data_IF_558176305166
#
_entry.id   IF_558176305166
#
_cell.length_a   1.000
_cell.length_b   1.000
_cell.length_c   1.000
_cell.angle_alpha   90.00
_cell.angle_beta   90.00
_cell.angle_gamma   90.00
#
_symmetry.space_group_name_H-M   'P 1'
#
loop_
_entity.id
_entity.type
_entity.pdbx_description
1 polymer ?
#
# COMPACT_ATOMS: atom_id res chain seq x y z
N UNK A 1 17.57 -15.94 16.69
CA UNK A 1 16.35 -14.61 15.81
C UNK A 1 17.90 -13.88 14.93
N UNK A 2 18.16 -13.55 13.66
CA UNK A 2 18.58 -12.89 13.06
C UNK A 2 18.94 -11.16 13.40
N UNK A 3 20.12 -10.40 14.01
CA UNK A 3 20.44 -8.90 13.65
C UNK A 3 19.73 -8.80 12.21
N UNK A 4 19.62 -7.55 12.15
CA UNK A 4 19.64 -6.75 10.87
C UNK A 4 19.68 -5.08 10.87
N UNK A 5 19.95 -4.73 9.86
CA UNK A 5 20.06 -2.90 8.93
C UNK A 5 18.79 -2.58 8.30
N UNK A 6 18.32 -1.89 8.69
CA UNK A 6 17.72 -0.70 7.79
C UNK A 6 17.83 0.77 7.23
N UNK A 7 17.61 0.57 6.11
CA UNK A 7 18.11 1.27 5.09
C UNK A 7 16.88 1.74 4.41
N UNK A 8 17.36 3.52 4.03
CA UNK A 8 16.47 4.16 3.26
C UNK A 8 16.64 3.64 1.74
N UNK A 9 15.39 3.60 1.30
CA UNK A 9 15.25 2.82 -0.03
C UNK A 9 14.85 4.03 -0.61
N UNK A 10 14.74 4.00 -2.11
CA UNK A 10 14.52 5.13 -2.73
C UNK A 10 14.51 4.31 -4.73
N UNK A 11 13.34 4.22 -5.01
CA UNK A 11 13.34 3.02 -6.26
C UNK A 11 12.46 4.41 -7.42
N UNK A 12 13.03 4.59 -8.31
CA UNK A 12 12.18 5.55 -9.70
C UNK A 12 11.41 4.75 -10.23
N UNK A 13 10.32 5.19 -10.45
CA UNK A 13 8.58 4.61 -10.79
C UNK A 13 8.37 5.64 -11.78
N UNK A 14 8.36 5.55 -13.44
CA UNK A 14 7.87 6.40 -14.02
C UNK A 14 9.08 8.10 -13.66
N UNK A 15 8.03 8.79 -13.48
CA UNK A 15 8.35 10.24 -13.08
C UNK A 15 8.16 10.82 -11.74
N UNK A 16 8.11 9.41 -10.58
CA UNK A 16 8.25 9.36 -9.74
C UNK A 16 8.66 8.35 -9.02
N UNK A 17 9.29 9.08 -7.32
CA UNK A 17 10.12 7.82 -6.73
C UNK A 17 9.39 7.23 -5.35
N UNK A 18 9.47 6.07 -5.61
CA UNK A 18 8.57 5.26 -4.24
C UNK A 18 9.73 5.16 -3.36
N UNK A 19 8.99 5.88 -1.94
CA UNK A 19 10.54 5.66 -0.58
C UNK A 19 9.84 4.28 -0.02
N UNK A 20 11.09 3.78 0.40
CA UNK A 20 11.02 2.04 1.43
C UNK A 20 11.78 2.45 2.24
N UNK A 21 11.57 1.28 3.06
CA UNK A 21 12.61 0.95 4.01
C UNK A 21 12.94 -0.46 3.45
N UNK A 22 14.28 -0.62 3.26
CA UNK A 22 14.74 -2.22 3.23
C UNK A 22 15.78 -2.70 4.19
N UNK A 23 14.99 -4.06 4.72
CA UNK A 23 15.59 -4.43 6.01
C UNK A 23 16.16 -5.41 5.73
N UNK A 24 17.59 -6.09 6.27
CA UNK A 24 18.45 -6.91 5.79
C UNK A 24 18.92 -7.31 6.41
N UNK A 25 18.80 -8.86 6.85
CA UNK A 25 19.34 -9.85 8.39
C UNK A 25 20.49 -9.90 8.01
N UNK A 26 21.07 -10.11 9.03
CA UNK A 26 22.44 -10.43 8.67
C UNK A 26 22.84 -12.15 9.03
N UNK A 27 22.52 -12.63 7.40
CA UNK A 27 22.77 -14.35 7.30
C UNK A 27 23.74 -14.57 6.73
N UNK A 28 24.20 -15.82 6.21
CA UNK A 28 25.10 -16.53 5.54
C UNK A 28 24.74 -16.78 4.33
N UNK A 29 23.52 -16.66 3.77
CA UNK A 29 22.74 -17.26 2.48
C UNK A 29 22.07 -15.90 2.30
N UNK A 30 22.03 -15.38 0.69
CA UNK A 30 21.03 -14.35 0.28
C UNK A 30 19.75 -14.84 1.20
N UNK A 31 19.12 -14.26 1.75
CA UNK A 31 17.90 -14.09 2.25
C UNK A 31 16.61 -14.25 1.36
N UNK A 32 15.42 -14.77 0.97
CA UNK A 32 14.33 -14.86 0.37
C UNK A 32 13.95 -12.82 0.72
N UNK A 33 12.99 -12.31 -0.07
CA UNK A 33 12.45 -11.32 0.22
C UNK A 33 11.03 -11.19 0.64
N UNK A 34 10.39 -10.11 1.39
CA UNK A 34 8.93 -10.01 1.31
C UNK A 34 8.82 -8.42 0.89
N UNK A 35 8.05 -8.47 0.07
CA UNK A 35 7.85 -6.73 -0.75
C UNK A 35 6.32 -6.80 0.13
N UNK A 36 6.32 -5.57 1.10
CA UNK A 36 5.20 -5.12 1.74
C UNK A 36 4.72 -3.90 1.47
N UNK A 37 3.38 -3.58 1.30
CA UNK A 37 2.87 -2.51 0.80
C UNK A 37 1.36 -2.15 2.07
N UNK A 38 0.98 -0.95 2.59
CA UNK A 38 -0.22 -0.41 3.24
C UNK A 38 -1.65 -0.73 2.74
N UNK A 39 -2.64 -1.06 3.17
CA UNK A 39 -3.82 -1.01 2.29
C UNK A 39 -4.20 0.66 2.04
N UNK A 40 -5.57 0.72 1.52
CA UNK A 40 -6.45 1.85 1.67
C UNK A 40 -5.68 2.50 1.85
N UNK A 41 -5.30 4.48 1.57
CA UNK A 41 -4.95 5.54 2.52
C UNK A 41 -4.29 4.92 3.77
N UNK A 42 -3.40 3.98 3.65
CA UNK A 42 -2.32 3.99 4.82
C UNK A 42 -0.88 4.65 4.20
N UNK A 43 0.12 4.67 5.26
CA UNK A 43 1.40 4.70 5.16
C UNK A 43 2.07 3.62 5.71
N UNK A 44 3.27 3.31 4.86
CA UNK A 44 4.17 1.92 5.40
C UNK A 44 4.38 2.32 7.12
N UNK A 45 4.08 3.35 7.74
CA UNK A 45 4.59 3.78 9.36
C UNK A 45 3.34 3.37 9.88
N UNK A 46 2.38 2.93 9.62
CA UNK A 46 1.09 2.31 10.29
C UNK A 46 1.10 0.80 10.47
N UNK A 47 2.00 0.71 12.07
CA UNK A 47 1.91 -0.72 12.29
C UNK A 47 2.87 -1.54 11.51
N UNK A 48 2.97 -1.38 10.29
CA UNK A 48 3.73 -2.14 9.45
C UNK A 48 5.34 -2.61 9.45
N UNK A 49 5.73 -1.31 10.30
CA UNK A 49 6.83 -1.64 10.68
C UNK A 49 7.52 -3.17 11.89
N UNK A 50 6.16 -3.14 12.49
CA UNK A 50 6.79 -3.95 13.03
C UNK A 50 6.33 -5.57 13.03
N UNK A 51 5.32 -5.57 11.77
CA UNK A 51 5.51 -6.47 10.91
C UNK A 51 6.90 -6.96 10.10
N UNK A 52 7.44 -5.72 9.29
CA UNK A 52 8.25 -6.15 8.87
C UNK A 52 9.91 -6.62 9.67
N UNK A 53 10.09 -5.93 10.73
CA UNK A 53 11.22 -6.20 11.87
C UNK A 53 10.93 -7.64 12.19
N UNK A 54 9.61 -8.30 12.34
CA UNK A 54 9.07 -9.76 12.54
C UNK A 54 9.74 -10.99 11.62
N UNK A 55 9.33 -10.22 10.33
CA UNK A 55 10.17 -10.96 9.09
C UNK A 55 11.99 -11.43 9.38
N UNK A 56 12.49 -9.37 9.43
CA UNK A 56 13.55 -9.69 9.48
C UNK A 56 14.28 -10.67 10.36
N UNK A 57 13.90 -9.90 11.65
CA UNK A 57 14.41 -11.21 12.71
C UNK A 57 14.46 -12.84 12.53
N UNK A 58 13.37 -13.17 11.47
CA UNK A 58 13.24 -14.55 11.17
C UNK A 58 13.83 -14.88 9.87
N UNK A 59 14.79 -13.91 9.36
CA UNK A 59 16.14 -14.09 8.12
C UNK A 59 15.30 -13.77 7.26
N UNK A 60 14.60 -12.76 6.88
CA UNK A 60 13.88 -12.62 5.37
C UNK A 60 14.34 -11.37 5.19
N UNK A 61 14.66 -10.53 4.49
CA UNK A 61 15.14 -9.08 3.88
C UNK A 61 13.38 -8.85 3.69
N UNK A 62 13.43 -7.52 3.68
CA UNK A 62 11.95 -6.86 3.98
C UNK A 62 12.00 -5.72 3.00
N UNK A 63 11.20 -5.36 1.68
CA UNK A 63 11.32 -3.60 1.25
C UNK A 63 9.43 -3.59 1.38
N UNK A 64 9.58 -2.28 2.47
CA UNK A 64 8.12 -2.31 2.49
C UNK A 64 8.41 -0.51 2.67
N UNK A 65 6.93 -0.24 1.28
CA UNK A 65 7.01 0.56 0.43
C UNK A 65 5.58 1.49 0.79
N UNK A 66 5.69 2.58 0.49
CA UNK A 66 4.88 3.79 0.10
C UNK A 66 4.57 4.00 -1.48
N UNK A 67 2.98 3.67 -2.10
CA UNK A 67 3.01 3.81 -3.25
C UNK A 67 3.07 5.59 -3.49
N UNK A 68 3.26 5.87 -4.37
CA UNK A 68 3.39 7.19 -5.43
C UNK A 68 2.01 7.81 -4.61
N UNK A 69 2.29 9.54 -4.47
CA UNK A 69 1.51 10.54 -3.65
C UNK A 69 1.41 9.97 -2.29
N UNK A 70 1.95 9.42 -2.06
CA UNK A 70 1.79 8.99 -0.12
C UNK A 70 3.11 8.77 0.38
N UNK A 71 2.77 8.79 2.14
CA UNK A 71 4.05 9.05 2.66
C UNK A 71 5.52 9.67 2.03
N UNK A 72 6.11 9.28 2.36
CA UNK A 72 7.75 9.20 1.61
C UNK A 72 8.08 9.35 0.19
N UNK A 73 7.01 8.76 -0.47
CA UNK A 73 7.24 8.78 -2.00
C UNK A 73 6.57 9.97 -2.38
N UNK A 74 7.16 10.18 -3.85
CA UNK A 74 7.07 11.64 -4.64
C UNK A 74 5.71 11.74 -5.17
N UNK A 75 5.20 12.36 -5.85
CA UNK A 75 4.32 12.72 -6.67
C UNK A 75 3.00 13.70 -6.04
N UNK A 76 2.33 14.16 -7.00
CA UNK A 76 1.03 15.12 -7.08
C UNK A 76 -0.23 15.01 -7.77
N UNK A 77 -1.55 14.92 -7.15
CA UNK A 77 -1.84 15.52 -5.82
C UNK A 77 -1.28 14.99 -5.11
N UNK A 78 -1.12 15.07 -3.53
CA UNK A 78 -0.85 14.19 -2.49
C UNK A 78 -2.11 13.69 -2.33
N UNK A 79 -1.80 12.39 -1.61
CA UNK A 79 -2.96 11.21 -1.24
C UNK A 79 -4.27 10.64 -2.17
N UNK A 80 -3.50 11.01 -3.20
CA UNK A 80 -4.28 10.22 -4.59
C UNK A 80 -4.41 8.93 -4.74
N UNK A 81 -5.45 8.05 -4.33
CA UNK A 81 -5.32 6.84 -5.11
C UNK A 81 -5.43 6.51 -6.44
N UNK A 82 -5.21 5.70 -7.11
CA UNK A 82 -5.02 5.37 -8.33
C UNK A 82 -4.42 4.17 -8.56
N UNK A 83 -5.14 3.11 -8.57
CA UNK A 83 -5.79 1.63 -8.71
C UNK A 83 -4.32 1.32 -9.47
N UNK A 84 -4.39 1.97 -10.92
CA UNK A 84 -3.24 1.24 -11.85
C UNK A 84 -2.29 2.24 -11.54
N UNK A 85 -2.02 3.15 -10.59
CA UNK A 85 -0.44 3.26 -10.61
C UNK A 85 0.27 2.27 -9.10
N UNK A 86 -0.67 2.36 -8.53
CA UNK A 86 -0.67 1.55 -7.04
C UNK A 86 0.27 0.09 -7.90
N UNK A 87 -0.64 -0.17 -8.89
CA UNK A 87 -0.20 -1.45 -9.15
C UNK A 87 1.53 -2.00 -10.09
N UNK A 88 1.24 -0.60 -10.88
CA UNK A 88 2.49 -0.18 -11.13
C UNK A 88 3.98 -0.14 -10.40
N UNK A 89 3.62 0.46 -9.45
CA UNK A 89 4.49 0.80 -8.21
C UNK A 89 4.93 -0.62 -7.60
N UNK A 90 3.80 -1.52 -7.77
CA UNK A 90 4.07 -3.02 -6.84
C UNK A 90 5.15 -3.79 -8.12
N UNK A 91 5.04 -3.55 -9.41
CA UNK A 91 5.64 -3.98 -10.52
C UNK A 91 7.00 -3.45 -10.42
N UNK A 92 6.97 -2.40 -10.34
CA UNK A 92 8.45 -1.38 -9.88
C UNK A 92 9.01 -1.93 -8.99
N UNK A 93 9.09 -2.30 -7.63
CA UNK A 93 9.19 -2.65 -6.51
C UNK A 93 9.55 -4.28 -7.10
N UNK A 94 8.66 -5.11 -7.29
CA UNK A 94 9.50 -6.78 -7.70
C UNK A 94 10.27 -6.94 -8.95
N UNK A 95 10.49 -5.58 -9.83
CA UNK A 95 11.22 -5.73 -10.44
C UNK A 95 12.97 -5.09 -9.77
N UNK A 96 12.88 -4.47 -9.26
CA UNK A 96 13.79 -4.06 -8.17
C UNK A 96 14.27 -5.28 -7.35
N UNK A 97 13.39 -5.93 -6.95
CA UNK A 97 13.81 -7.04 -6.06
C UNK A 97 14.14 -8.20 -6.93
N UNK A 98 13.73 -8.10 -7.96
CA UNK A 98 14.58 -9.34 -9.54
C UNK A 98 15.73 -9.07 -9.25
N UNK A 99 16.41 -7.83 -9.57
CA UNK A 99 17.74 -7.08 -9.86
C UNK A 99 18.79 -7.23 -8.32
N UNK A 100 18.35 -7.36 -7.66
CA UNK A 100 19.04 -6.81 -6.04
C UNK A 100 19.73 -8.02 -5.81
N UNK A 101 21.10 -7.53 -5.90
CA UNK A 101 21.88 -8.81 -5.45
C UNK A 101 22.53 -8.96 -4.21
N UNK A 102 21.39 -8.16 -3.57
CA UNK A 102 21.57 -8.10 -1.69
C UNK A 102 20.68 -9.90 -1.62
N UNK A 103 19.74 -9.95 -2.45
CA UNK A 103 18.31 -11.14 -1.62
C UNK A 103 18.64 -11.90 -2.91
N UNK A 104 18.16 -13.34 -2.65
CA UNK A 104 17.68 -14.32 -3.47
C UNK A 104 16.40 -14.42 -4.66
N UNK A 105 16.81 -13.37 -5.83
CA UNK A 105 16.10 -13.26 -6.57
C UNK A 105 14.41 -14.33 -6.81
N UNK A 106 15.02 -14.96 -6.73
CA UNK A 106 14.51 -16.28 -6.91
C UNK A 106 13.19 -16.63 -5.76
N UNK A 107 13.34 -16.02 -4.77
CA UNK A 107 12.31 -16.50 -3.48
C UNK A 107 11.73 -14.75 -3.40
N UNK A 108 10.85 -14.60 -4.15
CA UNK A 108 9.73 -13.13 -3.71
C UNK A 108 8.87 -13.26 -3.35
N UNK A 109 8.62 -12.98 -2.21
CA UNK A 109 6.97 -13.16 -1.36
C UNK A 109 6.02 -11.50 -1.62
N UNK A 110 5.35 -11.98 -2.14
CA UNK A 110 4.24 -10.44 -1.79
C UNK A 110 3.53 -10.43 -0.25
N UNK A 111 3.45 -9.50 0.60
CA UNK A 111 2.50 -9.18 1.80
C UNK A 111 1.83 -7.94 1.76
N UNK A 112 0.61 -8.05 1.59
CA UNK A 112 -0.37 -7.27 1.72
C UNK A 112 -1.18 -7.35 2.39
N UNK A 113 -1.67 -6.45 2.83
CA UNK A 113 -2.87 -5.74 3.85
C UNK A 113 -4.26 -5.15 3.09
N UNK A 114 -6.05 -5.43 3.13
CA UNK A 114 -6.66 -5.04 2.71
C UNK A 114 -6.47 -4.54 0.97
N UNK A 115 -6.26 -3.40 0.67
CA UNK A 115 -6.35 -2.98 -0.79
C UNK A 115 -5.20 -3.73 -0.89
N UNK A 116 -3.64 -3.64 -0.58
CA UNK A 116 -2.38 -4.37 -1.12
C UNK A 116 -2.54 -5.82 -0.82
N UNK A 117 -3.48 -6.37 0.07
CA UNK A 117 -3.81 -7.51 -0.04
C UNK A 117 -4.40 -7.84 -1.25
N UNK A 118 -5.34 -7.36 -2.14
CA UNK A 118 -5.80 -7.50 -3.22
C UNK A 118 -4.71 -7.89 -4.67
N UNK A 119 -3.77 -6.46 -4.53
CA UNK A 119 -3.38 -6.47 -5.53
C UNK A 119 -2.04 -7.62 -5.43
N UNK A 120 -1.99 -8.09 -4.25
CA UNK A 120 -0.64 -9.39 -4.00
C UNK A 120 -1.33 -10.41 -4.63
N UNK A 121 -2.51 -10.55 -4.24
CA UNK A 121 -3.22 -11.90 -5.19
C UNK A 121 -3.30 -11.45 -6.92
N UNK A 122 -3.64 -10.51 -7.15
CA UNK A 122 -3.59 -10.04 -8.80
C UNK A 122 -2.52 -10.21 -9.18
N UNK A 123 -1.59 -9.37 -8.53
CA UNK A 123 -0.19 -9.54 -8.95
C UNK A 123 0.56 -11.50 -9.35
N UNK A 124 0.47 -12.25 -8.46
CA UNK A 124 0.82 -13.17 -8.05
C UNK A 124 -0.08 -13.99 -9.26
N UNK A 125 -0.72 -13.98 -10.45
CA UNK A 125 -1.56 -14.46 -11.49
C UNK A 125 -0.67 -14.41 -12.87
N UNK A 126 -0.19 -12.70 -13.01
CA UNK A 126 0.69 -12.25 -13.50
C UNK A 126 2.20 -12.55 -13.90
N UNK A 127 3.06 -12.57 -12.65
CA UNK A 127 4.15 -12.68 -12.07
C UNK A 127 4.55 -14.17 -12.16
N UNK A 128 5.49 -14.29 -12.74
CA UNK A 128 5.99 -15.56 -13.07
C UNK A 128 7.28 -16.15 -11.98
N UNK A 129 7.81 -14.88 -11.07
CA UNK A 129 8.68 -15.13 -10.66
C UNK A 129 8.35 -14.90 -9.10
N UNK A 130 7.69 -14.83 -8.23
CA UNK A 130 6.28 -14.55 -6.95
C UNK A 130 6.45 -16.32 -6.36
N UNK A 131 7.25 -16.42 -5.11
CA UNK A 131 7.01 -17.85 -5.22
C UNK A 131 5.96 -17.97 -3.84
N UNK A 132 5.56 -16.90 -3.23
CA UNK A 132 4.28 -17.00 -2.18
C UNK A 132 3.51 -15.74 -2.32
N UNK A 133 2.40 -15.62 -1.81
CA UNK A 133 1.60 -14.55 -1.26
C UNK A 133 1.47 -14.75 0.02
N UNK A 134 1.10 -13.60 0.72
CA UNK A 134 0.88 -13.60 2.34
C UNK A 134 -0.25 -12.12 2.32
N UNK A 135 -1.48 -12.06 2.84
CA UNK A 135 -2.54 -11.54 2.61
C UNK A 135 -3.28 -11.45 4.22
N UNK A 136 -3.53 -10.37 4.59
CA UNK A 136 -4.23 -9.79 6.00
C UNK A 136 -5.78 -8.97 4.97
N UNK A 137 -6.85 -9.61 5.62
CA UNK A 137 -8.28 -9.38 5.20
C UNK A 137 -8.18 -8.57 3.65
N UNK A 138 -7.97 -9.42 2.57
CA UNK A 138 -7.51 -8.63 1.56
C UNK A 138 -9.05 -8.15 0.70
N UNK A 139 -8.82 -6.74 0.36
CA UNK A 139 -10.38 -6.32 -0.57
C UNK A 139 -9.95 -6.75 -1.89
N UNK A 140 -10.96 -8.04 -2.26
CA UNK A 140 -11.08 -8.66 -3.60
C UNK A 140 -11.81 -8.66 -4.33
N UNK A 141 -12.79 -7.84 -3.65
CA UNK A 141 -14.34 -7.45 -4.47
C UNK A 141 -15.23 -6.10 -3.83
N UNK A 142 -15.07 -5.35 -4.89
CA UNK A 142 -15.21 -3.82 -4.77
C UNK A 142 -17.09 -3.80 -4.47
N UNK A 143 -17.65 -4.62 -5.03
CA UNK A 143 -19.49 -4.64 -5.03
C UNK A 143 -19.67 -4.89 -4.23
N UNK A 144 -18.90 -6.38 -4.20
CA UNK A 144 -19.61 -6.05 -2.25
C UNK A 144 -19.17 -5.92 -1.47
N UNK A 145 -18.21 -5.07 -1.00
CA UNK A 145 -17.75 -3.77 0.20
C UNK A 145 -18.34 -2.80 0.08
N UNK A 146 -19.12 -1.99 -1.95
CA UNK A 146 -20.04 -1.55 -1.34
C UNK A 146 -21.09 -1.46 -1.06
N UNK A 147 -21.68 -2.75 -1.00
CA UNK A 147 -22.88 -2.93 -0.19
C UNK A 147 -22.74 -2.91 1.28
N UNK A 148 -21.77 -2.47 2.20
CA UNK A 148 -21.46 -1.65 3.54
C UNK A 148 -21.68 -0.54 3.40
N UNK A 149 -21.41 0.24 2.37
CA UNK A 149 -21.64 1.88 2.21
C UNK A 149 -23.65 2.06 2.68
N UNK A 150 -23.51 3.06 3.44
CA UNK A 150 -24.76 3.37 4.00
C UNK A 150 -25.60 4.14 2.55
N UNK A 151 -27.10 3.01 2.54
CA UNK A 151 -27.72 3.50 0.92
C UNK A 151 -28.44 5.02 0.98
N UNK A 152 -28.05 5.69 2.02
CA UNK A 152 -28.44 6.87 2.28
C UNK A 152 -27.51 8.15 1.78
N UNK A 153 -26.38 7.36 1.86
CA UNK A 153 -25.68 8.26 1.37
C UNK A 153 -25.13 7.88 0.02
N UNK A 154 -25.48 7.19 -0.53
CA UNK A 154 -25.44 6.83 -2.17
C UNK A 154 -25.40 8.12 -3.06
N UNK A 155 -26.97 8.70 -3.03
CA UNK A 155 -27.00 9.52 -4.27
C UNK A 155 -25.29 10.98 -4.16
N UNK A 156 -25.31 11.34 -2.93
CA UNK A 156 -24.18 12.01 -2.43
C UNK A 156 -22.63 11.56 -3.05
N UNK A 157 -22.76 10.47 -2.74
CA UNK A 157 -21.20 9.39 -2.97
C UNK A 157 -20.86 9.24 -4.57
N UNK A 158 -22.22 9.42 -5.09
CA UNK A 158 -22.16 8.92 -6.66
C UNK A 158 -22.29 10.26 -7.62
N UNK A 159 -22.75 11.59 -7.29
CA UNK A 159 -22.88 12.68 -7.84
C UNK A 159 -21.65 13.15 -7.45
N UNK A 160 -20.61 12.91 -6.23
CA UNK A 160 -19.28 13.41 -5.63
C UNK A 160 -18.04 12.67 -6.85
N UNK A 161 -18.81 11.21 -6.94
CA UNK A 161 -17.82 10.98 -8.07
C UNK A 161 -17.69 10.89 -9.40
N UNK A 162 -18.89 10.62 -9.81
CA UNK A 162 -19.12 11.62 -11.11
C UNK A 162 -18.74 13.02 -11.76
N UNK A 163 -19.01 13.69 -10.74
CA UNK A 163 -17.86 15.42 -10.96
C UNK A 163 -16.52 15.21 -10.64
N UNK A 164 -15.93 14.81 -9.82
CA UNK A 164 -14.23 14.32 -9.98
C UNK A 164 -13.80 13.16 -10.88
N UNK A 165 -14.77 12.40 -11.78
CA UNK A 165 -14.57 11.94 -12.82
C UNK A 165 -14.15 12.45 -13.99
N UNK A 166 -15.51 13.89 -13.88
CA UNK A 166 -15.66 14.32 -15.20
C UNK A 166 -14.22 15.50 -14.64
N UNK A 167 -14.25 16.36 -13.43
CA UNK A 167 -13.13 17.41 -13.63
C UNK A 167 -11.63 16.56 -13.66
N UNK A 168 -11.40 15.26 -13.46
CA UNK A 168 -10.20 14.79 -13.78
C UNK A 168 -9.89 14.90 -15.82
N UNK A 169 -11.08 14.66 -16.25
CA UNK A 169 -10.58 14.78 -17.81
C UNK A 169 -10.85 15.91 -18.07
N UNK A 170 -11.35 16.91 -17.69
CA UNK A 170 -10.47 18.26 -17.46
C UNK A 170 -9.58 18.88 -17.50
N UNK A 171 -8.77 17.92 -16.28
CA UNK A 171 -7.62 18.13 -15.79
C UNK A 171 -7.75 19.13 -14.45
N UNK A 172 -8.97 19.35 -13.86
CA UNK A 172 -8.97 20.12 -12.54
C UNK A 172 -8.53 19.06 -11.22
N UNK A 173 -8.35 19.97 -10.39
CA UNK A 173 -7.66 19.12 -9.11
C UNK A 173 -8.68 17.98 -8.54
N UNK A 174 -8.58 16.88 -8.33
CA UNK A 174 -9.33 16.03 -7.89
C UNK A 174 -9.98 16.17 -6.00
N UNK A 175 -11.26 15.57 -5.97
CA UNK A 175 -12.04 16.13 -5.05
C UNK A 175 -11.13 15.31 -3.90
N UNK A 176 -10.99 15.92 -3.11
CA UNK A 176 -10.94 15.13 -1.68
C UNK A 176 -12.16 14.37 -1.03
N UNK A 177 -12.14 13.35 -0.07
CA UNK A 177 -13.38 12.87 1.11
C UNK A 177 -12.12 12.53 1.68
N UNK A 178 -12.54 12.49 3.31
CA UNK A 178 -12.03 11.77 4.42
C UNK A 178 -12.13 10.48 4.67
N UNK A 179 -11.17 9.66 4.82
CA UNK A 179 -11.04 8.00 4.77
C UNK A 179 -11.71 7.57 5.60
N UNK A 180 -12.40 8.20 6.90
CA UNK A 180 -12.88 7.80 8.01
C UNK A 180 -13.80 8.77 8.40
N UNK A 181 -15.02 9.13 8.71
CA UNK A 181 -15.83 10.07 9.65
C UNK A 181 -16.77 9.38 10.14
N UNK A 182 -17.66 9.62 11.08
CA UNK A 182 -18.68 9.14 11.60
C UNK A 182 -19.61 9.51 10.90
N UNK A 183 -20.06 11.36 10.71
CA UNK A 183 -21.03 11.73 10.15
C UNK A 183 -20.94 12.45 9.49
N UNK A 184 -19.75 12.38 8.38
CA UNK A 184 -19.76 13.29 6.97
C UNK A 184 -19.55 12.05 6.30
N UNK A 185 -19.45 12.21 4.78
CA UNK A 185 -19.72 11.28 3.71
C UNK A 185 -17.99 10.97 3.42
N UNK A 186 -17.46 9.40 3.70
CA UNK A 186 -15.97 9.24 3.32
C UNK A 186 -15.80 7.86 3.22
N UNK A 187 -14.56 7.52 3.08
CA UNK A 187 -14.90 6.30 2.07
C UNK A 187 -14.96 5.06 2.77
N UNK A 188 -14.79 4.97 3.85
CA UNK A 188 -14.76 3.48 4.91
C UNK A 188 -16.02 3.81 6.18
N UNK A 189 -17.16 4.35 5.81
CA UNK A 189 -18.11 4.61 6.42
C UNK A 189 -19.16 3.95 8.08
N UNK A 190 -17.66 2.62 8.00
CA UNK A 190 -17.88 1.66 9.42
C UNK A 190 -17.14 1.91 10.60
N UNK A 191 -18.15 2.33 11.92
CA UNK A 191 -17.36 2.44 13.04
C UNK A 191 -15.86 1.62 13.34
N UNK A 192 -15.77 0.79 12.66
CA UNK A 192 -14.70 -0.40 13.39
C UNK A 192 -13.49 0.33 12.36
N UNK A 193 -14.18 0.56 11.10
CA UNK A 193 -12.97 1.47 10.10
C UNK A 193 -12.33 2.83 10.87
N UNK A 194 -13.21 3.63 11.42
CA UNK A 194 -13.15 4.86 12.09
C UNK A 194 -12.51 4.84 13.23
N UNK A 195 -12.52 4.26 14.23
CA UNK A 195 -11.77 3.39 15.22
C UNK A 195 -10.00 2.73 14.99
N UNK A 196 -10.45 1.77 13.71
CA UNK A 196 -9.06 1.09 13.44
C UNK A 196 -8.03 2.08 12.88
N UNK A 197 -8.42 3.18 11.88
CA UNK A 197 -7.38 4.27 11.54
C UNK A 197 -7.07 5.07 12.68
N UNK A 198 -7.93 5.89 13.42
CA UNK A 198 -7.78 6.31 14.72
C UNK A 198 -6.48 5.78 15.42
N UNK A 199 -6.22 4.35 15.36
CA UNK A 199 -5.77 3.42 16.60
C UNK A 199 -4.28 2.77 15.66
N UNK A 200 -4.25 3.44 14.57
CA UNK A 200 -2.59 2.85 13.63
C UNK A 200 -2.33 4.62 13.28
N UNK A 201 -2.63 5.41 13.15
CA UNK A 201 -2.03 6.66 12.37
C UNK A 201 -1.12 7.04 13.68
N UNK A 202 -0.32 7.29 12.72
CA UNK A 202 1.31 7.93 13.88
C UNK A 202 1.20 9.08 13.53
N UNK A 203 1.07 10.14 14.84
CA UNK A 203 1.26 11.47 14.21
C UNK A 203 2.30 12.17 14.01
N UNK A 204 3.59 11.30 14.05
CA UNK A 204 4.79 11.80 13.43
C UNK A 204 5.12 11.75 12.23
N UNK A 205 3.66 11.36 11.06
CA UNK A 205 3.80 11.60 9.87
C UNK A 205 2.24 11.81 9.30
N UNK A 206 2.82 12.98 8.18
CA UNK A 206 1.69 13.73 7.35
C UNK A 206 0.95 12.45 7.16
N UNK A 207 -0.56 12.59 7.58
CA UNK A 207 -1.97 12.00 6.33
C UNK A 207 -2.51 13.15 7.10
N UNK A 208 -3.59 13.61 6.23
CA UNK A 208 -4.84 14.10 6.18
C UNK A 208 -6.37 13.65 6.09
N UNK A 209 -6.55 12.21 6.03
CA UNK A 209 -7.07 11.48 6.00
C UNK A 209 -8.77 11.03 6.65
#
# INVERSE_FOLDING_TARGET
MHTYTVEPLYVPSGEETIAADFYLPKTNIKPAVILMAHGFAGLRQFKLVQYAQRFAKAGYAVILFDYRYWGGSTGKPRELVSLGAQLDDWKTIVQYASNCKLIDSRRIILWGTSLSGGYALSLATDLKNIQAVMVQVPYVDGAETAKLYPLQRYPEALKRSSQDYMGSKMGLVPKTLPVVDQHKLCFLPTSDSYYGYHSIVNPDYYWSG
#
